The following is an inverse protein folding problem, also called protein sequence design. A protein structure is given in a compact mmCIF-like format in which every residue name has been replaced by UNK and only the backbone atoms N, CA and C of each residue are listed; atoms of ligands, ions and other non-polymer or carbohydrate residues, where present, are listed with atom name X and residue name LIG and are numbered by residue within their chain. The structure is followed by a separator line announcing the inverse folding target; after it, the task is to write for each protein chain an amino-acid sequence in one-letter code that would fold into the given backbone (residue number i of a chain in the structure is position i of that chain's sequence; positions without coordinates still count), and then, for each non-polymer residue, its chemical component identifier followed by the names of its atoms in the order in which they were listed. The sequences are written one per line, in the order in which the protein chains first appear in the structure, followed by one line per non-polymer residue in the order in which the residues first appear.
data_IF_316871942759
#
_entry.id   IF_316871942759
#
_cell.length_a   1.000
_cell.length_b   1.000
_cell.length_c   1.000
_cell.angle_alpha   90.00
_cell.angle_beta   90.00
_cell.angle_gamma   90.00
#
_symmetry.space_group_name_H-M   'P 1'
#
loop_
_entity.id
_entity.type
_entity.pdbx_description
1 polymer ?
#
# COMPACT_ATOMS: atom_id res chain seq x y z
N UNK A 1 29.20 11.33 -18.82
CA UNK A 1 29.34 10.43 -18.36
C UNK A 1 29.58 9.22 -19.10
N UNK A 2 30.82 8.98 -19.72
CA UNK A 2 30.39 7.91 -20.66
C UNK A 2 29.66 6.74 -20.48
N UNK A 3 29.07 6.39 -20.71
CA UNK A 3 28.86 4.64 -20.27
C UNK A 3 29.90 3.59 -21.43
N UNK A 4 30.74 3.10 -20.29
CA UNK A 4 31.48 2.21 -21.47
C UNK A 4 30.68 0.73 -21.48
N UNK A 5 30.42 0.66 -23.16
CA UNK A 5 29.78 -0.36 -23.37
C UNK A 5 30.75 -1.73 -23.48
N UNK A 6 30.19 -2.66 -23.17
CA UNK A 6 31.34 -3.48 -23.67
C UNK A 6 30.56 -4.81 -24.38
N UNK A 7 30.96 -5.86 -25.18
CA UNK A 7 30.47 -6.24 -26.00
C UNK A 7 30.58 -7.31 -25.87
N UNK A 8 29.69 -8.81 -25.73
CA UNK A 8 29.84 -10.19 -25.40
C UNK A 8 30.27 -10.95 -26.55
N UNK A 9 31.15 -12.33 -26.17
CA UNK A 9 31.38 -13.08 -27.20
C UNK A 9 30.26 -13.71 -28.53
N UNK A 10 28.78 -13.33 -28.14
CA UNK A 10 28.10 -13.63 -28.94
C UNK A 10 27.45 -12.11 -29.90
N UNK A 11 28.10 -10.85 -29.73
CA UNK A 11 28.55 -9.53 -30.07
C UNK A 11 26.94 -9.12 -29.78
N UNK A 12 26.36 -8.89 -28.78
CA UNK A 12 25.63 -7.65 -28.00
C UNK A 12 26.52 -6.88 -27.47
N UNK A 13 26.34 -5.66 -27.61
CA UNK A 13 26.58 -4.78 -27.00
C UNK A 13 25.47 -4.23 -25.69
N UNK A 14 26.36 -4.12 -24.26
CA UNK A 14 25.92 -3.97 -23.20
C UNK A 14 26.59 -2.89 -22.24
N UNK A 15 26.31 -2.60 -21.29
CA UNK A 15 27.03 -1.29 -20.28
C UNK A 15 26.66 -2.28 -18.94
N UNK A 16 28.31 -2.16 -18.62
CA UNK A 16 28.04 -2.77 -17.56
C UNK A 16 27.27 -2.52 -15.90
N UNK A 17 26.35 -1.56 -15.95
CA UNK A 17 25.40 -1.10 -15.24
C UNK A 17 23.99 -2.48 -16.23
N UNK A 18 23.95 -2.66 -17.30
CA UNK A 18 22.73 -3.58 -17.86
C UNK A 18 23.50 -4.81 -17.21
N UNK A 19 24.71 -5.76 -16.95
CA UNK A 19 24.99 -6.80 -17.08
C UNK A 19 24.42 -6.80 -15.28
N UNK A 20 25.04 -6.04 -13.88
CA UNK A 20 24.62 -6.16 -13.16
C UNK A 20 23.84 -5.61 -11.97
N UNK A 21 23.19 -4.87 -12.85
CA UNK A 21 21.69 -4.12 -12.13
C UNK A 21 20.34 -5.39 -12.28
N UNK A 22 20.56 -6.26 -11.51
CA UNK A 22 19.41 -6.85 -10.54
C UNK A 22 18.69 -6.29 -9.98
N UNK A 23 18.64 -4.77 -9.47
CA UNK A 23 17.76 -4.03 -7.91
C UNK A 23 16.55 -4.63 -8.88
N UNK A 24 15.83 -4.53 -7.43
CA UNK A 24 14.31 -4.61 -7.55
C UNK A 24 13.78 -3.53 -7.22
N UNK A 25 14.38 -2.40 -6.33
CA UNK A 25 13.75 -1.24 -5.84
C UNK A 25 13.87 -0.14 -6.86
N UNK A 26 14.01 0.82 -7.32
CA UNK A 26 14.34 2.47 -8.28
C UNK A 26 15.10 2.79 -7.24
N UNK A 27 15.04 3.40 -6.17
CA UNK A 27 16.53 3.71 -5.01
C UNK A 27 17.72 2.41 -5.56
N UNK A 28 17.22 1.62 -5.55
CA UNK A 28 18.26 0.44 -5.38
C UNK A 28 19.35 0.69 -6.64
N UNK A 29 18.66 0.89 -7.76
CA UNK A 29 19.08 0.82 -9.09
C UNK A 29 19.93 2.64 -9.41
N UNK A 30 19.27 3.32 -8.65
CA UNK A 30 20.14 4.66 -8.97
C UNK A 30 21.26 4.37 -7.44
N UNK A 31 21.19 3.64 -6.65
CA UNK A 31 22.24 3.60 -5.56
C UNK A 31 23.72 2.76 -6.55
N UNK A 32 23.16 1.97 -7.25
CA UNK A 32 24.22 0.78 -8.15
C UNK A 32 24.42 2.14 -8.85
N UNK A 33 24.28 2.70 -9.95
CA UNK A 33 24.51 3.52 -10.92
C UNK A 33 25.77 4.63 -10.16
N UNK A 34 25.64 5.30 -8.71
CA UNK A 34 26.30 5.73 -8.20
C UNK A 34 27.67 5.03 -8.18
N UNK A 35 27.70 4.02 -7.26
CA UNK A 35 28.27 2.92 -6.78
C UNK A 35 29.50 2.87 -7.88
N UNK A 36 28.97 2.58 -9.10
CA UNK A 36 29.80 2.16 -10.16
C UNK A 36 30.47 3.51 -10.75
N UNK A 37 30.12 4.85 -10.92
CA UNK A 37 30.77 5.99 -11.31
C UNK A 37 31.57 6.93 -10.05
N UNK A 38 31.30 6.23 -8.77
CA UNK A 38 31.86 6.24 -7.57
C UNK A 38 32.68 5.41 -6.59
N UNK A 39 33.45 4.38 -7.19
CA UNK A 39 34.61 3.28 -6.92
C UNK A 39 34.53 3.76 -5.53
N UNK A 40 35.06 2.84 -4.20
CA UNK A 40 35.62 2.93 -2.95
C UNK A 40 37.11 2.92 -3.20
N UNK A 41 37.57 3.76 -2.45
CA UNK A 41 38.88 3.99 -1.97
C UNK A 41 39.49 2.96 -0.86
N UNK A 42 38.18 3.21 0.22
CA UNK A 42 38.83 2.73 1.52
C UNK A 42 38.63 1.04 1.58
N UNK A 43 39.71 0.49 1.69
CA UNK A 43 39.89 -1.22 1.93
C UNK A 43 38.99 -1.41 3.04
N UNK A 44 38.55 -1.00 4.02
CA UNK A 44 37.49 -1.32 5.26
C UNK A 44 36.48 -1.28 4.72
N UNK A 45 35.61 -0.40 4.13
CA UNK A 45 34.13 -0.22 2.71
C UNK A 45 34.23 -1.43 2.46
N UNK A 46 35.29 -1.09 1.21
CA UNK A 46 35.45 -2.75 0.37
C UNK A 46 34.88 -4.13 1.06
N UNK A 47 35.59 -3.97 2.05
CA UNK A 47 35.88 -5.50 2.98
C UNK A 47 34.51 -5.77 3.16
N UNK A 48 33.85 -4.69 3.80
CA UNK A 48 32.64 -4.93 4.55
C UNK A 48 31.80 -5.00 3.77
N UNK A 49 31.62 -4.34 2.28
CA UNK A 49 30.73 -4.93 1.56
C UNK A 49 30.93 -6.15 0.95
N UNK A 50 31.91 -6.25 0.45
CA UNK A 50 32.41 -7.93 0.27
C UNK A 50 32.22 -8.79 0.74
N UNK A 51 32.23 -8.70 2.30
CA UNK A 51 31.59 -9.67 3.66
C UNK A 51 30.02 -9.62 3.54
N UNK A 52 29.67 -8.42 3.49
CA UNK A 52 28.20 -8.75 3.41
C UNK A 52 27.69 -9.07 1.93
N UNK A 53 27.97 -9.01 0.97
CA UNK A 53 27.75 -9.88 -0.11
C UNK A 53 28.02 -11.50 -0.09
N UNK A 54 29.11 -11.92 0.36
CA UNK A 54 29.98 -13.48 0.61
C UNK A 54 28.19 -13.93 1.85
N UNK A 55 28.32 -13.38 2.40
CA UNK A 55 26.90 -14.08 3.80
C UNK A 55 25.75 -14.08 2.70
N UNK A 56 24.97 -13.62 1.64
CA UNK A 56 23.85 -13.23 1.24
C UNK A 56 24.53 -14.86 -0.12
N UNK A 57 25.62 -14.33 -0.74
CA UNK A 57 25.83 -15.65 -1.56
C UNK A 57 25.73 -17.03 -1.25
N UNK A 58 26.25 -17.09 0.32
CA UNK A 58 26.34 -18.47 0.94
C UNK A 58 24.96 -18.49 1.61
N UNK A 59 23.79 -18.26 1.62
CA UNK A 59 22.33 -17.69 2.15
C UNK A 59 21.59 -17.74 1.13
N UNK A 60 21.47 -18.38 0.53
CA UNK A 60 20.56 -18.50 -0.88
C UNK A 60 19.25 -18.47 -0.48
N UNK A 61 18.45 -19.03 0.34
CA UNK A 61 17.11 -18.93 1.43
C UNK A 61 16.84 -17.39 1.29
N UNK A 62 17.19 -16.88 2.37
CA UNK A 62 17.54 -15.05 2.83
C UNK A 62 17.82 -14.29 1.52
N UNK A 63 18.74 -14.61 0.65
CA UNK A 63 18.37 -13.96 -0.21
C UNK A 63 17.08 -13.79 -1.44
N UNK A 64 16.95 -15.08 -1.63
CA UNK A 64 15.80 -15.39 -2.54
C UNK A 64 14.32 -14.35 -1.65
N UNK A 65 14.16 -14.87 -0.20
CA UNK A 65 13.44 -14.32 0.39
C UNK A 65 13.41 -12.26 0.35
N UNK A 66 15.03 -12.19 0.31
CA UNK A 66 15.03 -10.54 0.09
C UNK A 66 15.02 -10.11 -1.04
N UNK A 67 14.93 -10.76 -2.40
CA UNK A 67 14.96 -10.06 -3.24
C UNK A 67 14.11 -10.60 -3.94
N UNK A 68 13.02 -11.50 -3.67
CA UNK A 68 11.84 -11.66 -4.81
C UNK A 68 10.93 -11.92 -3.72
N UNK A 69 10.65 -11.71 -2.26
CA UNK A 69 9.47 -11.37 -1.79
C UNK A 69 9.39 -9.91 -1.14
N UNK A 70 10.46 -9.63 -0.45
CA UNK A 70 10.30 -8.62 0.26
C UNK A 70 10.93 -7.35 -0.69
N UNK A 71 12.05 -7.05 -1.00
CA UNK A 71 12.07 -5.56 -1.96
C UNK A 71 11.39 -5.69 -2.63
N UNK A 72 10.74 -6.23 -3.39
CA UNK A 72 9.39 -5.62 -4.34
C UNK A 72 8.62 -4.90 -4.05
N UNK A 73 8.40 -5.07 -2.71
CA UNK A 73 7.32 -4.47 -2.04
C UNK A 73 7.57 -3.33 -1.55
N UNK A 74 8.68 -3.21 -1.48
CA UNK A 74 9.19 -1.92 -0.75
C UNK A 74 8.78 -0.49 -1.82
N UNK A 75 8.25 0.70 -0.92
CA UNK A 75 7.66 1.76 -2.21
C UNK A 75 9.13 2.43 -2.49
N UNK A 76 8.99 3.62 -3.28
CA UNK A 76 10.46 4.37 -3.45
C UNK A 76 9.72 5.25 -1.74
N UNK A 77 10.76 5.40 -1.23
CA UNK A 77 10.62 6.50 0.13
C UNK A 77 11.11 7.56 -0.37
N UNK A 78 11.45 7.38 -0.68
CA UNK A 78 12.30 9.47 -1.70
C UNK A 78 10.72 9.96 -2.03
N UNK A 79 10.34 9.07 -2.68
CA UNK A 79 8.72 9.87 -3.20
C UNK A 79 7.85 10.30 -1.84
N UNK A 80 7.86 9.41 -0.91
CA UNK A 80 6.80 9.03 0.19
C UNK A 80 7.23 10.64 0.85
N UNK A 81 8.40 10.24 1.46
CA UNK A 81 8.89 11.24 2.10
C UNK A 81 8.64 12.77 1.68
N UNK A 82 9.15 13.39 0.49
CA UNK A 82 9.07 14.26 -0.03
C UNK A 82 7.77 14.83 -0.23
N UNK A 83 6.30 13.68 -0.55
CA UNK A 83 5.27 14.32 -0.35
C UNK A 83 5.00 14.53 1.49
N UNK A 84 5.33 13.81 2.11
CA UNK A 84 4.94 14.27 3.72
C UNK A 84 5.49 15.23 4.14
N UNK A 85 6.94 15.66 3.60
CA UNK A 85 7.74 17.30 4.31
C UNK A 85 7.12 18.05 3.83
N UNK A 86 6.34 18.29 2.32
CA UNK A 86 5.91 19.08 1.59
C UNK A 86 4.37 19.42 1.51
N UNK A 87 3.90 18.53 2.75
CA UNK A 87 2.56 18.58 2.92
C UNK A 87 1.42 18.14 2.07
N UNK A 88 2.03 17.45 1.04
CA UNK A 88 1.28 17.08 -0.26
C UNK A 88 0.80 15.95 -0.20
N UNK A 89 0.72 15.02 1.34
CA UNK A 89 0.41 13.66 1.39
C UNK A 89 -0.70 13.66 1.30
N UNK A 90 -1.80 12.09 0.96
CA UNK A 90 -2.89 11.98 1.14
C UNK A 90 -2.78 11.01 2.25
N UNK A 91 -3.98 10.89 3.15
CA UNK A 91 -4.27 9.17 3.92
C UNK A 91 -3.24 8.14 3.77
N UNK A 92 -3.63 7.82 2.53
CA UNK A 92 -3.22 6.55 1.31
C UNK A 92 -1.85 6.65 1.58
N UNK A 93 -0.93 7.86 1.39
CA UNK A 93 0.40 7.86 1.41
C UNK A 93 0.85 7.61 2.63
N UNK A 94 0.21 8.27 3.82
CA UNK A 94 0.60 7.66 5.31
C UNK A 94 0.67 6.52 5.57
N UNK A 95 -1.10 5.89 5.13
CA UNK A 95 -0.75 4.10 5.48
C UNK A 95 0.46 3.03 4.47
N UNK A 96 1.02 4.21 3.22
CA UNK A 96 1.79 3.23 2.86
C UNK A 96 3.31 3.16 3.52
N UNK A 97 3.13 4.03 3.98
CA UNK A 97 4.84 4.05 4.93
C UNK A 97 4.30 3.14 6.42
N UNK A 98 3.12 3.23 6.68
CA UNK A 98 2.90 1.99 7.84
C UNK A 98 2.95 0.72 7.26
N UNK A 99 2.26 0.53 5.95
CA UNK A 99 2.87 -0.85 5.21
C UNK A 99 4.49 -1.24 5.30
N UNK A 100 4.96 0.15 4.68
CA UNK A 100 6.76 -0.14 4.53
C UNK A 100 6.92 -0.43 6.36
N UNK A 101 6.65 0.12 7.65
CA UNK A 101 7.15 -0.19 8.78
C UNK A 101 6.76 -1.31 9.28
N UNK A 102 5.38 -2.00 8.42
CA UNK A 102 5.27 -3.47 9.21
C UNK A 102 6.45 -4.58 7.97
N UNK A 103 6.45 -4.13 6.77
CA UNK A 103 7.29 -4.90 5.75
C UNK A 103 9.10 -4.76 6.66
N UNK A 104 9.37 -4.09 6.97
CA UNK A 104 10.41 -3.71 7.57
C UNK A 104 10.77 -4.75 8.90
N UNK A 105 9.55 -5.00 9.76
CA UNK A 105 9.28 -6.28 10.59
C UNK A 105 9.91 -7.49 10.13
N UNK A 106 9.38 -7.35 8.63
CA UNK A 106 10.29 -8.72 8.18
C UNK A 106 11.52 -8.74 7.76
N UNK A 107 11.90 -7.48 7.01
CA UNK A 107 13.21 -7.07 6.78
C UNK A 107 14.18 -7.77 7.84
N UNK A 108 13.56 -7.28 9.14
CA UNK A 108 14.53 -7.62 10.49
C UNK A 108 14.79 -8.83 11.01
N UNK A 109 13.40 -10.19 10.76
CA UNK A 109 13.36 -11.35 10.97
C UNK A 109 14.83 -11.91 10.34
N UNK A 110 14.41 -11.86 9.23
CA UNK A 110 15.00 -12.49 7.50
C UNK A 110 16.38 -12.06 7.85
N UNK A 111 16.81 -10.71 8.37
CA UNK A 111 18.31 -10.39 8.49
C UNK A 111 19.22 -11.16 9.84
N UNK A 112 18.34 -11.09 10.77
CA UNK A 112 18.30 -11.40 12.18
C UNK A 112 18.93 -12.97 11.85
N UNK A 113 18.07 -13.45 11.39
CA UNK A 113 18.61 -15.15 11.12
C UNK A 113 19.78 -15.32 10.06
N UNK A 114 19.86 -14.51 9.12
CA UNK A 114 21.26 -14.10 8.59
C UNK A 114 22.83 -14.06 9.82
N UNK A 115 22.09 -13.04 10.31
CA UNK A 115 23.00 -12.48 11.37
C UNK A 115 23.12 -14.03 12.57
N UNK A 116 22.74 -14.54 12.47
CA UNK A 116 22.45 -15.72 13.67
C UNK A 116 23.35 -16.71 13.09
N UNK A 117 23.56 -17.11 12.01
CA UNK A 117 23.74 -18.08 11.37
C UNK A 117 25.37 -17.63 10.66
N UNK A 118 26.01 -16.47 10.66
CA UNK A 118 27.13 -15.89 10.75
C UNK A 118 28.41 -15.83 11.57
N UNK A 119 29.16 -16.71 11.30
CA UNK A 119 30.13 -16.48 12.15
C UNK A 119 31.28 -15.11 11.69
N UNK A 120 31.77 -15.56 10.72
CA UNK A 120 33.04 -13.94 10.20
C UNK A 120 32.18 -13.34 9.94
N UNK A 121 31.46 -12.76 9.01
CA UNK A 121 30.92 -11.70 8.38
C UNK A 121 29.68 -10.92 9.44
N UNK A 122 29.42 -11.62 10.27
CA UNK A 122 28.18 -11.14 11.01
C UNK A 122 28.91 -9.68 11.47
N UNK A 123 29.90 -8.96 11.39
CA UNK A 123 29.94 -7.35 11.78
C UNK A 123 29.31 -6.63 10.48
N UNK A 124 29.78 -7.19 9.20
CA UNK A 124 29.34 -6.55 7.91
C UNK A 124 27.49 -6.57 7.66
N UNK A 125 27.41 -8.07 8.08
CA UNK A 125 25.56 -8.15 8.24
C UNK A 125 24.54 -7.15 9.20
N UNK A 126 25.54 -7.22 10.40
CA UNK A 126 25.12 -5.93 11.51
C UNK A 126 25.09 -4.79 11.04
N UNK A 127 26.22 -4.12 10.99
CA UNK A 127 26.47 -2.69 10.71
C UNK A 127 25.40 -2.19 9.18
N UNK A 128 26.05 -3.02 8.20
CA UNK A 128 25.31 -2.70 6.85
C UNK A 128 23.63 -2.97 6.44
N UNK A 129 23.07 -3.75 7.46
CA UNK A 129 22.12 -4.77 7.08
C UNK A 129 21.11 -4.66 8.40
N UNK A 130 21.06 -4.92 9.28
CA UNK A 130 20.34 -5.54 10.38
C UNK A 130 20.27 -4.00 11.41
N UNK A 131 21.48 -3.56 11.43
CA UNK A 131 21.01 -2.11 12.65
C UNK A 131 20.22 -1.20 12.17
N UNK A 132 20.48 -0.31 10.73
CA UNK A 132 19.65 0.43 9.93
C UNK A 132 18.90 0.15 9.74
N UNK A 133 17.58 -1.50 9.99
CA UNK A 133 16.50 -1.65 9.83
C UNK A 133 15.84 -1.41 11.56
N UNK A 134 16.92 -2.08 12.11
CA UNK A 134 16.28 -1.70 14.04
C UNK A 134 15.98 -0.81 14.03
N UNK A 135 17.16 0.20 13.89
CA UNK A 135 16.84 1.72 14.04
C UNK A 135 15.61 2.58 13.21
N UNK A 136 15.22 1.94 12.11
CA UNK A 136 14.42 2.49 11.48
C UNK A 136 13.07 2.03 12.17
N UNK A 137 12.63 0.93 12.95
CA UNK A 137 11.54 -0.03 13.17
C UNK A 137 11.52 0.96 14.66
N UNK A 138 12.39 0.96 15.25
CA UNK A 138 12.24 1.96 16.83
C UNK A 138 11.73 3.75 16.14
N UNK A 139 11.91 3.90 15.32
CA UNK A 139 11.35 5.46 14.82
C UNK A 139 9.53 5.45 14.71
N UNK A 140 9.49 4.34 13.46
CA UNK A 140 8.22 4.04 13.51
C UNK A 140 7.11 3.63 14.49
N UNK A 141 7.69 3.46 15.55
CA UNK A 141 6.56 2.85 16.83
C UNK A 141 5.62 3.79 16.62
N UNK A 142 5.75 4.80 17.37
CA UNK A 142 4.98 6.41 17.42
C UNK A 142 4.34 6.34 16.18
N UNK A 143 4.70 6.25 14.91
CA UNK A 143 4.10 6.72 13.49
C UNK A 143 2.80 5.14 12.92
N UNK A 144 3.45 4.12 13.85
CA UNK A 144 2.27 2.89 13.35
C UNK A 144 1.19 3.06 14.61
N UNK A 145 1.27 3.57 15.65
CA UNK A 145 0.21 3.44 17.00
C UNK A 145 -0.55 4.64 16.53
N UNK A 146 -0.18 6.03 15.39
CA UNK A 146 -0.88 6.99 15.28
C UNK A 146 -1.74 6.41 13.84
N UNK A 147 -1.43 5.83 13.30
CA UNK A 147 -1.90 4.81 12.07
C UNK A 147 -2.97 4.39 12.22
N UNK A 148 -3.05 3.53 12.98
CA UNK A 148 -3.66 2.22 13.84
C UNK A 148 -4.72 3.10 14.71
N UNK A 149 -4.28 3.86 14.84
CA UNK A 149 -5.60 4.63 16.45
C UNK A 149 -6.20 5.85 15.34
N UNK A 150 -5.86 6.10 14.05
CA UNK A 150 -6.72 6.87 13.46
C UNK A 150 -7.01 6.49 11.92
N UNK A 151 -6.50 5.64 10.94
CA UNK A 151 -7.05 4.93 9.88
C UNK A 151 -7.87 3.58 10.11
N UNK A 152 -9.21 3.72 9.68
CA UNK A 152 -10.16 2.44 9.71
C UNK A 152 -9.83 1.55 8.45
N UNK A 153 -9.03 0.46 8.90
CA UNK A 153 -8.19 -0.64 8.26
C UNK A 153 -9.73 -1.48 8.01
N UNK A 154 -10.65 -1.90 8.41
CA UNK A 154 -11.88 -2.67 8.26
C UNK A 154 -12.88 -1.63 7.39
N UNK A 155 -12.88 -0.52 6.99
CA UNK A 155 -13.33 0.44 5.81
C UNK A 155 -12.20 0.34 4.63
N UNK A 156 -11.65 -0.20 4.81
CA UNK A 156 -10.54 -0.05 3.77
C UNK A 156 -10.61 -1.26 3.14
N UNK A 157 -10.62 -2.41 4.21
CA UNK A 157 -10.46 -3.96 3.49
C UNK A 157 -11.40 -4.11 2.89
N UNK A 158 -13.00 -3.60 3.19
CA UNK A 158 -13.87 -3.38 2.92
C UNK A 158 -14.43 -2.99 1.52
N UNK A 159 -13.86 -1.67 1.26
CA UNK A 159 -14.12 -0.82 0.23
C UNK A 159 -13.29 -0.13 -0.51
N UNK A 160 -11.65 -0.29 -0.03
CA UNK A 160 -10.24 -0.07 -0.56
C UNK A 160 -10.39 1.72 -0.56
N UNK A 161 -11.23 2.45 0.19
CA UNK A 161 -11.13 3.85 0.61
C UNK A 161 -10.50 3.50 1.83
N UNK A 162 -10.26 4.75 1.75
CA UNK A 162 -9.27 5.46 2.91
C UNK A 162 -10.27 6.68 3.72
N UNK A 163 -10.76 6.36 5.26
CA UNK A 163 -11.49 7.03 6.14
C UNK A 163 -10.80 7.17 7.66
N UNK A 164 -11.07 8.43 8.19
CA UNK A 164 -10.60 8.36 9.54
C UNK A 164 -11.71 7.12 10.57
N UNK A 165 -10.97 6.78 11.06
CA UNK A 165 -12.30 5.84 12.40
C UNK A 165 -13.20 7.06 13.08
N UNK A 166 -14.51 6.46 12.94
CA UNK A 166 -15.68 7.18 13.05
C UNK A 166 -15.57 7.19 15.13
N UNK A 167 -14.84 6.37 15.50
CA UNK A 167 -14.42 6.71 16.97
C UNK A 167 -14.08 7.67 17.73
N UNK A 168 -12.95 8.67 16.69
CA UNK A 168 -12.01 9.60 17.09
C UNK A 168 -12.85 10.99 17.25
N UNK A 169 -14.51 11.25 17.03
CA UNK A 169 -15.25 12.40 16.62
C UNK A 169 -16.64 11.58 16.78
N UNK A 170 -17.45 12.22 17.64
CA UNK A 170 -18.78 11.90 17.93
C UNK A 170 -19.47 12.09 16.97
N UNK A 171 -19.23 13.06 16.10
CA UNK A 171 -20.39 13.61 14.71
C UNK A 171 -19.99 12.58 13.57
N UNK A 172 -18.72 12.18 13.47
CA UNK A 172 -18.30 10.65 12.74
C UNK A 172 -18.87 10.00 13.28
N UNK A 173 -18.60 9.60 14.11
CA UNK A 173 -19.11 8.37 14.79
C UNK A 173 -20.70 8.15 14.39
N UNK A 174 -21.85 9.53 14.56
CA UNK A 174 -23.03 9.49 14.30
C UNK A 174 -23.35 9.21 12.75
N UNK A 175 -22.97 9.85 12.51
CA UNK A 175 -22.98 9.67 10.58
C UNK A 175 -22.54 8.33 10.09
N UNK A 176 -21.51 7.81 10.68
CA UNK A 176 -21.21 6.13 10.44
C UNK A 176 -21.92 5.28 10.94
N UNK A 177 -22.84 5.35 12.26
CA UNK A 177 -24.19 4.77 12.76
C UNK A 177 -25.13 4.83 11.67
N UNK A 178 -25.49 5.75 11.01
CA UNK A 178 -27.06 6.23 10.06
C UNK A 178 -26.02 5.52 8.54
N UNK A 179 -24.94 5.97 8.30
CA UNK A 179 -24.90 4.89 6.92
C UNK A 179 -24.97 3.52 7.28
N UNK A 180 -24.51 2.76 8.56
CA UNK A 180 -24.35 1.02 8.68
C UNK A 180 -26.31 1.10 8.69
N UNK A 181 -26.87 1.91 9.46
CA UNK A 181 -28.54 1.50 9.11
C UNK A 181 -28.77 1.55 7.54
N UNK A 182 -28.56 2.56 6.84
CA UNK A 182 -28.66 2.99 5.53
C UNK A 182 -28.24 1.07 4.94
N UNK A 183 -27.14 0.59 5.34
CA UNK A 183 -26.59 -0.73 4.72
C UNK A 183 -27.15 -2.02 5.07
N UNK A 184 -27.95 -1.77 6.47
CA UNK A 184 -28.52 -3.23 7.01
C UNK A 184 -29.88 -3.39 6.06
N UNK A 185 -30.34 -1.46 6.03
CA UNK A 185 -31.72 -1.26 5.47
C UNK A 185 -31.13 -2.27 3.35
N UNK A 186 -30.35 -1.91 2.95
CA UNK A 186 -30.15 -2.17 1.29
C UNK A 186 -30.48 -3.64 1.59
N UNK A 187 -29.17 -4.12 2.62
CA UNK A 187 -28.87 -5.66 2.76
C UNK A 187 -30.47 -6.22 2.68
N UNK A 188 -31.47 -6.18 3.75
CA UNK A 188 -32.79 -6.52 3.76
C UNK A 188 -33.66 -6.83 2.44
N UNK A 189 -33.19 -5.38 1.73
CA UNK A 189 -34.03 -5.18 0.53
C UNK A 189 -33.37 -6.29 -0.72
N UNK A 190 -32.05 -6.28 -0.77
CA UNK A 190 -31.21 -7.60 -1.37
C UNK A 190 -31.69 -8.99 -1.12
N UNK A 191 -31.99 -8.98 -0.26
CA UNK A 191 -32.73 -10.71 0.16
C UNK A 191 -33.97 -10.84 -0.48
N UNK A 192 -34.45 -10.02 -1.32
CA UNK A 192 -35.85 -9.78 -1.85
C UNK A 192 -35.54 -10.39 -3.11
N UNK A 193 -34.27 -9.78 -3.75
CA UNK A 193 -33.86 -9.65 -5.06
C UNK A 193 -32.45 -11.49 -5.05
N UNK A 194 -33.20 -12.81 -5.87
CA UNK A 194 -32.63 -13.66 -5.57
C UNK A 194 -31.61 -14.42 -6.55
N UNK A 195 -30.58 -13.80 -6.66
CA UNK A 195 -29.32 -14.01 -6.93
C UNK A 195 -28.28 -13.19 -6.64
N UNK A 196 -27.02 -13.26 -6.46
CA UNK A 196 -25.87 -12.23 -5.97
C UNK A 196 -25.47 -11.55 -7.24
N UNK A 197 -25.82 -10.43 -7.10
CA UNK A 197 -24.86 -9.47 -8.94
C UNK A 197 -23.88 -9.17 -7.87
N UNK A 198 -22.53 -9.37 -9.02
CA UNK A 198 -21.63 -8.76 -7.79
C UNK A 198 -21.49 -7.22 -8.17
N UNK A 199 -21.98 -6.27 -6.84
CA UNK A 199 -22.19 -5.16 -6.89
C UNK A 199 -20.91 -4.70 -5.98
N UNK A 200 -19.37 -4.57 -6.81
CA UNK A 200 -18.50 -4.22 -6.23
C UNK A 200 -18.62 -2.44 -6.11
N UNK A 201 -19.35 -2.21 -7.04
CA UNK A 201 -19.63 -0.77 -6.07
C UNK A 201 -21.21 -0.43 -6.78
N UNK A 202 -21.71 0.52 -5.36
CA UNK A 202 -23.31 0.49 -5.54
C UNK A 202 -23.40 1.70 -6.99
N UNK A 203 -23.34 1.06 -8.08
CA UNK A 203 -23.22 1.46 -9.65
C UNK A 203 -24.77 0.35 -10.24
N UNK A 204 -25.80 1.19 -9.27
CA UNK A 204 -27.02 0.63 -9.43
C UNK A 204 -27.57 0.66 -10.80
N UNK A 205 -27.24 -0.76 -11.37
CA UNK A 205 -27.46 -1.44 -12.53
C UNK A 205 -27.54 -2.64 -11.64
N UNK A 206 -28.75 -3.80 -11.54
CA UNK A 206 -28.64 -5.01 -10.86
C UNK A 206 -29.09 -6.31 -12.30
N UNK A 207 -28.34 -6.68 -12.75
CA UNK A 207 -27.96 -7.59 -13.67
C UNK A 207 -29.70 -8.91 -13.92
N UNK A 208 -30.24 -9.11 -13.90
CA UNK A 208 -31.16 -10.51 -13.85
C UNK A 208 -31.09 -11.45 -14.95
N UNK A 209 -31.24 -12.79 -14.82
CA UNK A 209 -30.99 -13.58 -16.05
C UNK A 209 -32.33 -13.34 -17.00
N UNK A 210 -32.33 -14.16 -18.13
CA UNK A 210 -33.48 -13.99 -18.89
C UNK A 210 -34.87 -14.46 -18.19
N UNK A 211 -34.66 -15.63 -17.73
CA UNK A 211 -36.07 -16.15 -17.12
C UNK A 211 -36.97 -14.72 -16.05
N UNK A 212 -36.10 -14.49 -15.45
CA UNK A 212 -36.63 -13.57 -14.27
C UNK A 212 -36.97 -12.18 -14.95
N UNK A 213 -36.58 -11.67 -16.12
CA UNK A 213 -37.66 -10.34 -17.09
C UNK A 213 -39.13 -10.44 -17.06
N UNK A 214 -39.57 -11.69 -16.75
CA UNK A 214 -41.02 -11.41 -17.08
C UNK A 214 -41.99 -11.27 -15.64
N UNK A 215 -40.87 -11.67 -14.59
CA UNK A 215 -41.46 -11.32 -12.45
C UNK A 215 -40.82 -9.75 -12.26
N UNK A 216 -39.50 -9.27 -13.10
CA UNK A 216 -39.03 -7.70 -12.56
C UNK A 216 -39.74 -7.13 -13.33
N UNK A 217 -40.76 -6.70 -14.56
CA UNK A 217 -41.75 -6.32 -15.12
C UNK A 217 -43.00 -5.94 -14.48
N UNK A 218 -43.25 -7.11 -13.43
CA UNK A 218 -44.41 -6.80 -12.67
C UNK A 218 -44.43 -6.35 -11.70
N UNK A 219 -43.24 -5.73 -11.16
CA UNK A 219 -42.76 -5.01 -10.03
C UNK A 219 -43.22 -3.80 -10.12
N UNK A 220 -43.87 -2.95 -9.35
CA UNK A 220 -43.97 -1.47 -9.68
C UNK A 220 -42.92 -0.32 -9.40
N UNK A 221 -42.32 -0.51 -8.41
CA UNK A 221 -40.58 -0.23 -7.52
C UNK A 221 -39.62 -0.55 -8.45
N UNK A 222 -39.31 -1.54 -9.76
CA UNK A 222 -38.69 -1.69 -10.65
C UNK A 222 -38.48 -1.05 -11.71
N UNK A 223 -37.29 -0.18 -11.87
CA UNK A 223 -37.19 0.89 -13.58
C UNK A 223 -36.13 -0.23 -14.62
N UNK A 224 -36.45 -0.71 -15.56
CA UNK A 224 -36.04 -1.43 -16.21
C UNK A 224 -35.22 -0.47 -16.94
N UNK A 225 -33.69 -0.70 -17.54
CA UNK A 225 -33.04 0.51 -17.81
C UNK A 225 -32.48 -0.03 -19.45
N UNK A 226 -31.99 -1.41 -19.26
CA UNK A 226 -31.32 -2.04 -20.75
C UNK A 226 -31.58 -3.45 -20.59
N UNK A 227 -32.25 -4.11 -21.96
CA UNK A 227 -32.09 -5.41 -22.10
C UNK A 227 -31.26 -6.17 -23.19
N UNK A 228 -30.01 -6.05 -23.10
CA UNK A 228 -29.00 -7.17 -23.43
C UNK A 228 -29.87 -8.76 -23.94
N UNK A 229 -29.97 -8.55 -25.28
CA UNK A 229 -30.45 -10.24 -26.21
C UNK A 229 -28.87 -11.04 -25.88
N UNK A 230 -29.34 -12.20 -24.33
CA UNK A 230 -28.71 -12.84 -24.23
C UNK A 230 -27.36 -12.80 -22.85
N UNK A 231 -27.64 -11.16 -22.00
CA UNK A 231 -26.70 -11.28 -21.16
C UNK A 231 -27.38 -10.78 -20.14
N UNK A 232 -28.98 -10.60 -20.47
CA UNK A 232 -30.05 -10.47 -18.93
C UNK A 232 -30.41 -9.20 -19.09
N UNK A 233 -31.04 -8.65 -18.01
CA UNK A 233 -31.75 -7.61 -17.81
C UNK A 233 -31.35 -6.53 -16.90
N UNK A 234 -30.80 -5.44 -17.31
CA UNK A 234 -30.80 -4.73 -16.27
C UNK A 234 -31.40 -3.53 -15.85
N UNK A 235 -32.13 -3.64 -13.94
CA UNK A 235 -33.09 -3.02 -13.57
C UNK A 235 -32.59 -2.07 -12.45
N UNK A 236 -33.46 -1.14 -11.98
CA UNK A 236 -33.44 0.02 -11.16
C UNK A 236 -34.51 -0.69 -9.86
N UNK A 237 -34.39 -0.90 -8.76
CA UNK A 237 -35.08 -0.69 -7.98
C UNK A 237 -35.23 0.82 -6.90
N UNK A 238 -36.29 1.51 -6.71
CA UNK A 238 -36.58 2.58 -6.63
C UNK A 238 -36.08 3.10 -5.03
N UNK A 239 -36.85 1.72 -4.36
CA UNK A 239 -35.80 1.53 -2.49
C UNK A 239 -35.08 1.72 -2.52
N UNK A 240 -34.13 0.72 -3.29
CA UNK A 240 -32.56 0.98 -3.21
C UNK A 240 -31.87 2.27 -3.75
N UNK A 241 -32.39 2.41 -5.20
CA UNK A 241 -31.93 3.90 -5.32
C UNK A 241 -31.88 5.23 -4.36
N UNK A 242 -32.85 5.31 -3.72
CA UNK A 242 -33.66 6.42 -2.61
C UNK A 242 -31.85 6.09 -1.75
N UNK A 243 -32.09 4.51 -1.13
CA UNK A 243 -30.93 4.52 -0.28
C UNK A 243 -29.67 4.59 0.03
N UNK A 244 -29.45 4.34 -1.53
CA UNK A 244 -28.37 4.96 -2.35
C UNK A 244 -27.89 6.01 -2.21
N UNK A 245 -28.95 6.91 -2.62
CA UNK A 245 -28.74 8.44 -3.00
C UNK A 245 -28.65 9.01 -1.65
N UNK A 246 -29.63 8.33 -0.32
CA UNK A 246 -29.05 9.09 1.16
C UNK A 246 -27.61 8.23 1.72
N UNK A 247 -27.25 7.32 1.16
CA UNK A 247 -25.88 6.74 1.50
C UNK A 247 -24.72 8.19 0.87
N UNK A 248 -24.68 8.03 -0.36
CA UNK A 248 -23.89 8.81 -1.02
C UNK A 248 -24.03 9.99 -0.16
N UNK A 249 -24.91 11.31 0.01
CA UNK A 249 -25.07 12.14 0.75
C UNK A 249 -24.55 12.40 2.30
N UNK A 250 -24.64 11.01 2.89
CA UNK A 250 -24.14 10.70 4.10
C UNK A 250 -22.60 10.87 3.73
N UNK A 251 -22.21 10.29 2.64
CA UNK A 251 -20.32 9.84 2.64
C UNK A 251 -20.08 11.11 2.50
N UNK A 252 -20.76 12.03 1.63
CA UNK A 252 -20.25 13.30 1.15
C UNK A 252 -19.85 14.16 2.71
N UNK A 253 -21.09 14.10 3.27
CA UNK A 253 -20.91 14.81 4.83
C UNK A 253 -19.46 13.87 5.61
N UNK A 254 -19.39 13.23 5.89
CA UNK A 254 -18.49 12.42 6.32
C UNK A 254 -17.05 12.74 6.01
N UNK A 255 -17.10 12.57 4.53
CA UNK A 255 -15.68 13.27 3.61
C UNK A 255 -15.39 14.83 4.26
N UNK A 256 -16.41 15.24 4.38
CA UNK A 256 -16.35 16.64 4.58
C UNK A 256 -16.07 17.26 6.28
N UNK A 257 -16.65 16.04 7.09
CA UNK A 257 -16.44 16.48 8.53
C UNK A 257 -15.02 16.03 8.93
N UNK A 258 -14.36 15.23 8.36
CA UNK A 258 -13.21 14.71 8.76
C UNK A 258 -11.68 15.19 8.03
N UNK A 259 -12.21 15.83 6.91
CA UNK A 259 -11.24 16.47 6.48
C UNK A 259 -9.62 17.69 7.24
N UNK A 260 -10.31 17.88 8.26
CA UNK A 260 -9.24 18.71 8.90
C UNK A 260 -9.19 17.75 10.35
N UNK A 261 -9.74 16.74 10.52
CA UNK A 261 -8.98 15.40 11.35
C UNK A 261 -7.32 14.89 10.14
N UNK A 262 -7.99 14.86 9.26
CA UNK A 262 -7.27 14.50 8.12
C UNK A 262 -5.91 15.21 7.77
N UNK A 263 -5.99 16.43 7.77
CA UNK A 263 -4.54 17.62 7.77
C UNK A 263 -4.10 17.09 9.15
N UNK A 264 -4.65 17.20 9.97
CA UNK A 264 -3.89 16.97 11.38
C UNK A 264 -3.22 15.57 11.38
N UNK A 265 -3.94 14.68 10.78
CA UNK A 265 -2.82 13.61 11.11
C UNK A 265 -2.05 13.37 10.28
N UNK A 266 -1.98 14.06 8.54
CA UNK A 266 -1.06 14.34 7.84
C UNK A 266 0.06 15.18 8.22
N UNK A 267 -0.28 16.15 9.22
CA UNK A 267 0.71 16.97 9.18
C UNK A 267 1.52 16.42 10.57
N UNK A 268 0.77 15.89 11.83
CA UNK A 268 1.52 15.31 12.83
C UNK A 268 2.48 13.96 12.13
N UNK A 269 2.16 12.97 11.10
CA UNK A 269 3.04 12.24 10.13
C UNK A 269 3.79 12.47 9.64
N UNK A 270 3.88 14.55 9.17
CA UNK A 270 4.96 14.80 8.65
C UNK A 270 5.68 15.24 9.51
N UNK A 271 5.30 15.29 10.97
CA UNK A 271 6.78 15.88 11.52
C UNK A 271 7.17 14.69 12.54
N UNK A 272 6.83 13.76 13.05
CA UNK A 272 7.27 12.50 13.03
C UNK A 272 8.54 11.79 12.02
N UNK A 273 7.95 12.09 11.05
CA UNK A 273 8.87 11.47 9.87
C UNK A 273 10.05 12.56 9.78
N UNK A 274 9.69 13.95 9.72
CA UNK A 274 10.94 14.93 9.63
C UNK A 274 12.20 14.78 10.63
N UNK A 275 11.91 14.32 11.52
CA UNK A 275 12.07 13.83 12.70
C UNK A 275 13.15 12.71 12.82
N UNK A 276 13.00 11.73 12.20
CA UNK A 276 13.54 10.42 11.27
C UNK A 276 15.14 10.87 10.93
N UNK A 277 14.30 11.76 9.48
CA UNK A 277 14.98 12.41 8.82
C UNK A 277 16.35 13.27 9.23
N UNK A 278 15.77 14.05 10.10
CA UNK A 278 16.60 15.02 10.73
C UNK A 278 18.08 14.49 12.02
N UNK A 279 18.01 13.24 12.26
CA UNK A 279 18.71 12.74 12.85
C UNK A 279 19.80 11.85 11.64
N UNK A 280 19.60 11.81 10.58
CA UNK A 280 20.16 11.33 9.64
C UNK A 280 20.99 11.99 8.84
N UNK A 281 20.68 13.89 9.11
CA UNK A 281 21.46 14.07 8.19
C UNK A 281 22.86 14.74 9.19
#
# INVERSE_FOLDING_TARGET
MYVQSFTDAKGNSGTLFGLLNKCRTAPGQRLLREWLARPLCDIRQICDRQNAVESLVQNSEVRRTLSDMLLPKVPDCSVLARKLVLSKAKLQDCYRVYQLAVLLRHFERTLRELFDDEEKNAPAVKDLMLEPICYALLHFDRYCELIRSTVDEEYHEKTGDFRIRPDIDPELLRISDDMCALEKKAEKAKTHVRKPIACMDLRVLFLAGVEEEKNIRKCKFITVVDVSKGSGVRFRDGDLAEINERHQVLNNIYRTAQQDLEKKVIATCGQLFHNFFSEFG
#
